data_IF_554390928274
#
_entry.id   IF_554390928274
#
_cell.length_a   1.000
_cell.length_b   1.000
_cell.length_c   1.000
_cell.angle_alpha   90.00
_cell.angle_beta   90.00
_cell.angle_gamma   90.00
#
_symmetry.space_group_name_H-M   'P 1'
#
loop_
_entity.id
_entity.type
_entity.pdbx_description
1 polymer ?
#
# COMPACT_ATOMS: atom_id res chain seq x y z
N UNK A 1 -13.34 8.54 17.33
CA UNK A 1 -12.28 8.99 16.03
C UNK A 1 -11.40 7.72 16.47
N UNK A 2 -11.53 6.77 14.75
CA UNK A 2 -10.50 5.73 14.71
C UNK A 2 -9.28 6.17 14.64
N UNK A 3 -8.09 5.15 14.78
CA UNK A 3 -6.94 5.66 13.99
C UNK A 3 -6.70 5.95 12.28
N UNK A 4 -8.03 5.08 11.57
CA UNK A 4 -8.18 4.82 10.55
C UNK A 4 -8.56 6.08 9.94
N UNK A 5 -9.77 6.95 10.68
CA UNK A 5 -10.15 8.30 10.87
C UNK A 5 -9.32 9.51 10.58
N UNK A 6 -8.53 9.17 11.43
CA UNK A 6 -7.47 9.99 11.43
C UNK A 6 -6.36 10.10 10.87
N UNK A 7 -5.79 8.52 10.06
CA UNK A 7 -5.28 8.93 9.40
C UNK A 7 -5.92 9.16 7.88
N UNK A 8 -7.00 9.18 7.60
CA UNK A 8 -7.55 9.19 6.17
C UNK A 8 -7.97 11.22 6.31
N UNK A 9 -8.16 11.79 7.49
CA UNK A 9 -7.97 12.63 7.37
C UNK A 9 -6.95 13.82 7.41
N UNK A 10 -6.01 13.27 7.25
CA UNK A 10 -4.57 13.63 7.30
C UNK A 10 -3.88 13.25 6.10
N UNK A 11 -4.32 12.74 4.88
CA UNK A 11 -4.42 12.39 3.68
C UNK A 11 -3.62 13.57 2.93
N UNK A 12 -4.69 14.37 2.68
CA UNK A 12 -4.93 15.49 1.79
C UNK A 12 -3.26 15.71 1.40
N UNK A 13 -2.79 16.06 0.26
CA UNK A 13 -1.62 16.86 0.37
C UNK A 13 -0.62 15.74 0.30
N UNK A 14 -0.73 14.60 0.70
CA UNK A 14 0.14 13.60 0.68
C UNK A 14 0.03 11.77 0.15
N UNK A 15 0.73 11.03 0.11
CA UNK A 15 0.29 9.51 -0.32
C UNK A 15 0.72 8.60 0.17
N UNK A 16 0.69 9.17 1.64
CA UNK A 16 0.42 8.01 2.46
C UNK A 16 0.23 8.70 4.38
N UNK A 17 -0.43 8.15 4.32
CA UNK A 17 -0.70 8.65 6.56
C UNK A 17 -0.67 7.72 7.10
N UNK A 18 -0.11 6.86 8.01
CA UNK A 18 -0.15 5.99 9.00
C UNK A 18 -0.46 6.62 10.56
N UNK A 19 -1.65 5.99 11.38
CA UNK A 19 -1.55 6.68 12.65
C UNK A 19 -1.74 5.18 13.45
N UNK A 20 -1.19 5.66 14.72
CA UNK A 20 -1.36 4.78 15.98
C UNK A 20 -1.66 5.51 17.04
N UNK A 21 -2.46 5.04 17.90
CA UNK A 21 -2.69 5.89 19.39
C UNK A 21 -3.20 7.22 19.05
N UNK A 22 -3.64 7.83 18.06
CA UNK A 22 -3.79 9.02 17.19
C UNK A 22 -2.70 9.76 17.41
N UNK A 23 -1.46 9.48 16.99
CA UNK A 23 -0.32 9.83 16.71
C UNK A 23 -0.13 9.43 15.00
N UNK A 24 0.07 10.39 14.11
CA UNK A 24 -0.15 9.92 12.90
C UNK A 24 1.27 11.14 12.30
N UNK A 25 1.80 10.06 11.51
CA UNK A 25 2.69 10.73 10.07
C UNK A 25 2.77 10.42 8.66
N UNK A 26 3.25 11.07 7.80
CA UNK A 26 2.82 11.00 6.30
C UNK A 26 4.35 11.33 5.62
N UNK A 27 3.81 10.59 4.24
CA UNK A 27 5.07 10.10 3.32
C UNK A 27 4.55 10.88 2.10
N UNK A 28 5.46 11.32 1.52
CA UNK A 28 4.87 11.89 0.15
C UNK A 28 5.60 11.61 -1.33
N UNK A 29 6.53 9.67 -1.16
CA UNK A 29 6.89 9.44 -2.07
C UNK A 29 6.11 8.44 -2.93
N UNK A 30 6.03 8.33 -3.83
CA UNK A 30 5.52 7.52 -5.10
C UNK A 30 5.66 6.26 -5.13
N UNK A 31 4.13 5.42 -5.12
CA UNK A 31 3.67 4.53 -5.37
C UNK A 31 4.39 3.76 -4.16
N UNK A 32 5.00 2.74 -4.20
CA UNK A 32 5.09 1.53 -2.90
C UNK A 32 6.38 2.12 -2.50
N UNK A 33 7.23 2.87 -3.16
CA UNK A 33 8.46 3.46 -2.26
C UNK A 33 8.02 3.30 -0.76
N UNK A 34 7.58 4.47 -0.04
CA UNK A 34 7.11 4.43 1.21
C UNK A 34 7.19 3.77 2.06
N UNK A 35 6.39 2.58 1.71
CA UNK A 35 6.51 1.55 2.36
C UNK A 35 7.28 0.56 2.60
N UNK A 36 7.96 0.14 1.25
CA UNK A 36 9.20 -0.25 1.09
C UNK A 36 10.31 -0.23 2.18
N UNK A 37 10.66 1.45 1.75
CA UNK A 37 11.70 1.95 2.94
C UNK A 37 11.03 1.98 4.41
N UNK A 38 9.81 2.47 4.54
CA UNK A 38 9.37 1.94 6.17
C UNK A 38 9.83 0.44 6.64
N UNK A 39 9.11 -0.41 5.85
CA UNK A 39 9.61 -1.30 6.09
C UNK A 39 11.50 -2.53 5.92
N UNK A 40 12.23 -1.59 5.39
CA UNK A 40 13.15 -2.07 5.16
C UNK A 40 14.39 -1.46 6.24
N UNK A 41 13.72 0.15 7.05
CA UNK A 41 14.21 0.30 8.41
C UNK A 41 13.68 -0.09 9.66
N UNK A 42 13.04 -1.48 8.98
CA UNK A 42 12.15 -1.91 10.46
C UNK A 42 11.73 -1.38 11.27
N UNK A 43 10.83 -0.52 10.35
CA UNK A 43 10.31 0.82 11.66
C UNK A 43 8.36 -0.02 12.13
N UNK A 44 8.33 -0.04 13.21
CA UNK A 44 7.43 -0.91 14.09
C UNK A 44 6.05 -0.26 13.68
N UNK A 45 5.54 -1.10 12.48
CA UNK A 45 4.14 -0.49 12.23
C UNK A 45 3.23 -1.41 12.51
N UNK A 46 3.06 -2.50 13.08
CA UNK A 46 2.21 -3.51 13.34
C UNK A 46 1.22 -2.57 14.19
N UNK A 47 0.13 -2.14 13.98
CA UNK A 47 -1.05 -1.68 14.60
C UNK A 47 -1.39 -0.76 13.85
N UNK A 48 -1.02 -0.29 13.03
CA UNK A 48 -0.69 1.35 12.92
C UNK A 48 -1.95 1.28 11.36
N UNK A 49 -3.17 1.99 11.44
CA UNK A 49 -3.70 2.47 10.76
C UNK A 49 -3.21 3.03 9.42
N UNK A 50 -3.65 2.68 8.27
CA UNK A 50 -2.73 2.72 7.14
C UNK A 50 -3.76 3.82 5.85
N UNK A 51 -3.51 5.03 5.42
CA UNK A 51 -4.41 5.58 4.46
C UNK A 51 -3.33 6.12 3.43
N UNK A 52 -4.09 5.63 2.38
CA UNK A 52 -3.22 5.41 1.00
C UNK A 52 -3.94 5.90 0.22
N UNK A 53 -3.26 6.93 -1.28
CA UNK A 53 -4.28 7.50 -2.34
C UNK A 53 -4.24 6.53 -3.47
N UNK A 54 -3.48 5.36 -3.64
CA UNK A 54 -3.78 4.31 -4.22
C UNK A 54 -3.39 2.67 -3.80
N UNK A 55 -4.24 1.99 -3.35
CA UNK A 55 -3.74 0.78 -3.14
C UNK A 55 -4.31 -0.39 -4.02
N UNK A 56 -3.22 -1.31 -4.85
CA UNK A 56 -3.33 -2.22 -5.42
C UNK A 56 -2.87 -3.62 -4.72
N UNK A 57 -2.99 -4.94 -5.34
CA UNK A 57 -2.13 -5.86 -4.32
C UNK A 57 -1.16 -5.66 -4.23
N UNK A 58 0.02 -4.67 -4.99
CA UNK A 58 1.54 -4.55 -4.18
C UNK A 58 1.43 -4.11 -2.98
N UNK A 59 0.15 -2.80 -2.71
CA UNK A 59 0.62 -2.35 -1.38
C UNK A 59 -0.17 -3.07 -0.61
N UNK A 60 -1.49 -3.84 -0.62
CA UNK A 60 -1.62 -4.36 0.06
C UNK A 60 -1.04 -5.80 0.30
N UNK A 61 -0.11 -6.07 -0.29
CA UNK A 61 1.23 -6.91 0.31
C UNK A 61 2.02 -6.40 1.45
N UNK A 62 2.44 -5.35 0.93
CA UNK A 62 3.06 -4.66 1.94
C UNK A 62 2.29 -3.97 2.91
N UNK A 63 1.53 -3.64 3.31
CA UNK A 63 0.48 -3.59 4.15
C UNK A 63 0.39 -4.65 4.93
N UNK A 64 0.10 -6.02 4.69
CA UNK A 64 0.00 -7.13 5.18
C UNK A 64 1.06 -7.41 6.35
N UNK A 65 2.55 -7.40 5.19
CA UNK A 65 3.74 -7.73 5.54
C UNK A 65 4.10 -6.93 6.85
N UNK A 66 3.85 -5.76 6.41
CA UNK A 66 3.65 -4.74 8.03
C UNK A 66 3.18 -4.71 9.06
N UNK A 67 2.30 -5.42 9.26
CA UNK A 67 1.21 -5.83 10.05
C UNK A 67 0.12 -4.55 10.58
N UNK A 68 -0.33 -3.93 9.34
CA UNK A 68 -1.31 -3.03 9.08
C UNK A 68 -2.92 -3.52 10.07
N UNK A 69 -3.22 -2.52 10.64
CA UNK A 69 -4.87 -2.81 11.21
C UNK A 69 -5.65 -3.01 10.26
N UNK A 70 -5.74 -1.58 10.27
CA UNK A 70 -6.49 -1.31 9.05
C UNK A 70 -6.57 -0.62 7.85
N UNK A 71 -7.12 -0.04 6.53
CA UNK A 71 -6.50 0.14 5.74
C UNK A 71 -7.60 1.39 5.22
N UNK A 72 -7.68 2.99 4.66
CA UNK A 72 -8.04 3.26 3.74
C UNK A 72 -7.33 3.43 2.40
N UNK A 73 -7.98 3.34 1.04
CA UNK A 73 -7.28 3.68 -0.53
C UNK A 73 -8.38 4.65 -0.69
N UNK A 74 -7.56 5.78 -1.23
CA UNK A 74 -8.56 6.74 -1.84
C UNK A 74 -9.12 5.98 -3.58
N UNK A 75 -7.68 5.26 -3.90
CA UNK A 75 -8.37 4.30 -5.12
C UNK A 75 -7.81 2.83 -4.68
N UNK A 76 -8.53 1.90 -5.11
CA UNK A 76 -8.13 1.21 -4.31
C UNK A 76 -9.04 -0.59 -6.08
N UNK A 77 -7.81 -1.21 -6.13
CA UNK A 77 -8.45 -2.31 -6.54
C UNK A 77 -9.43 -3.24 -6.25
N UNK A 78 -9.69 -3.99 -6.89
CA UNK A 78 -10.23 -5.56 -6.60
C UNK A 78 -9.69 -6.44 -6.06
N UNK A 79 -8.24 -6.82 -6.81
CA UNK A 79 -6.91 -7.18 -6.32
C UNK A 79 -6.57 -6.76 -4.76
N UNK A 80 -6.34 -5.92 -4.33
CA UNK A 80 -6.04 -5.35 -3.38
C UNK A 80 -6.87 -5.41 -2.12
N UNK A 81 -8.35 -4.97 -2.40
CA UNK A 81 -9.68 -5.23 -1.75
C UNK A 81 -9.84 -6.87 -1.30
N UNK A 82 -9.54 -7.64 -1.84
CA UNK A 82 -9.77 -8.89 -1.71
C UNK A 82 -8.43 -9.40 -1.58
N UNK A 83 -7.38 -9.10 -1.32
CA UNK A 83 -5.78 -9.54 -0.54
C UNK A 83 -5.95 -9.02 0.79
N UNK A 84 -6.51 -7.90 0.76
CA UNK A 84 -6.59 -7.40 2.50
C UNK A 84 -7.70 -8.01 3.39
N UNK A 85 -9.07 -8.48 2.58
CA UNK A 85 -10.05 -9.16 3.63
C UNK A 85 -9.77 -10.29 3.20
N UNK A 86 -8.88 -11.34 2.76
CA UNK A 86 -8.54 -12.46 2.80
C UNK A 86 -7.44 -12.95 3.90
N UNK A 87 -6.52 -11.66 4.59
CA UNK A 87 -5.58 -11.29 5.54
C UNK A 87 -6.28 -10.86 6.73
N UNK A 88 -7.76 -10.89 6.80
CA UNK A 88 -8.34 -9.87 7.69
C UNK A 88 -8.29 -8.58 8.18
N UNK A 89 -7.64 -8.25 7.23
CA UNK A 89 -7.70 -6.69 7.33
C UNK A 89 -8.80 -6.08 6.72
N UNK A 90 -9.64 -4.72 7.57
CA UNK A 90 -10.55 -4.15 7.08
C UNK A 90 -10.23 -3.00 6.28
N UNK A 91 -10.71 -2.79 5.13
CA UNK A 91 -10.71 -1.94 4.37
C UNK A 91 -12.06 -0.69 4.12
N UNK A 92 -11.86 0.39 3.67
CA UNK A 92 -12.65 1.43 3.23
C UNK A 92 -11.59 1.67 2.01
N UNK A 93 -12.30 2.52 0.82
CA UNK A 93 -11.48 3.31 -0.22
C UNK A 93 -12.82 4.25 -0.76
N UNK A 94 -12.58 5.15 -1.63
CA UNK A 94 -13.09 6.22 -2.29
C UNK A 94 -13.67 5.48 -3.27
N UNK A 95 -12.75 5.28 -4.45
CA UNK A 95 -13.16 4.68 -5.42
C UNK A 95 -12.50 3.16 -5.56
N UNK A 96 -13.39 2.27 -5.82
CA UNK A 96 -12.91 0.98 -6.28
C UNK A 96 -12.98 0.55 -7.72
N UNK A 97 -11.78 0.46 -8.29
CA UNK A 97 -11.54 -0.08 -9.56
C UNK A 97 -11.06 -1.32 -10.08
N UNK A 98 -10.69 -1.63 -11.45
CA UNK A 98 -10.63 -3.18 -11.57
C UNK A 98 -9.18 -3.08 -11.67
N UNK A 99 -8.58 -2.36 -12.06
CA UNK A 99 -6.90 -2.29 -12.03
C UNK A 99 -5.74 -1.41 -11.72
N UNK A 100 -5.18 -1.17 -10.91
CA UNK A 100 -4.10 0.48 -10.78
C UNK A 100 -3.74 -0.03 -12.47
N UNK A 101 -3.63 1.57 -12.97
CA UNK A 101 -3.04 1.72 -14.10
C UNK A 101 -1.61 2.32 -14.03
N UNK A 102 -0.60 2.02 -15.31
CA UNK A 102 0.80 2.85 -14.84
C UNK A 102 0.62 4.07 -15.18
N UNK A 103 1.68 4.67 -15.28
CA UNK A 103 1.91 6.24 -14.73
C UNK A 103 1.44 6.55 -16.95
N UNK A 104 1.82 5.63 -17.58
CA UNK A 104 1.64 6.21 -19.21
C UNK A 104 0.07 6.39 -19.91
N UNK A 105 -0.68 5.44 -18.86
CA UNK A 105 -2.17 5.19 -19.01
C UNK A 105 -2.87 4.34 -19.58
N UNK A 106 -1.52 3.61 -20.19
CA UNK A 106 -1.58 2.33 -21.36
C UNK A 106 -1.91 1.18 -20.79
N UNK A 107 -1.73 0.49 -19.54
CA UNK A 107 -1.80 -0.44 -18.96
C UNK A 107 -1.52 -0.80 -17.48
N UNK A 108 -1.59 -1.93 -17.03
CA UNK A 108 -1.92 -2.50 -16.23
C UNK A 108 -0.21 -1.95 -14.71
N UNK A 109 -0.29 -1.30 -13.74
CA UNK A 109 0.84 -1.30 -13.10
C UNK A 109 1.98 -2.18 -13.48
N UNK A 110 3.56 -2.08 -13.30
CA UNK A 110 4.54 -3.10 -13.24
C UNK A 110 4.20 -3.69 -12.20
N UNK A 111 4.40 -2.90 -11.12
CA UNK A 111 4.37 -4.01 -9.78
C UNK A 111 2.81 -4.62 -9.45
N UNK A 112 1.94 -4.20 -9.95
CA UNK A 112 0.79 -4.95 -9.87
C UNK A 112 0.85 -6.47 -11.14
N UNK A 113 1.60 -6.58 -11.64
CA UNK A 113 1.79 -7.85 -12.73
C UNK A 113 2.46 -8.59 -12.10
N UNK A 114 3.88 -7.97 -11.23
CA UNK A 114 5.06 -8.81 -10.62
C UNK A 114 4.49 -9.47 -9.58
N UNK A 115 3.34 -9.36 -8.81
CA UNK A 115 2.60 -9.60 -7.60
C UNK A 115 1.06 -10.26 -8.20
N UNK A 116 1.35 -10.30 -9.33
CA UNK A 116 -0.23 -10.86 -9.77
C UNK A 116 -0.70 -11.97 -9.26
N UNK A 117 0.48 -13.12 -9.37
CA UNK A 117 -0.07 -14.50 -9.04
C UNK A 117 0.29 -15.08 -7.71
N UNK A 118 1.20 -13.89 -6.92
CA UNK A 118 1.42 -14.31 -5.41
C UNK A 118 0.61 -14.03 -4.58
N UNK A 119 0.74 -14.89 -3.57
CA UNK A 119 -0.38 -14.99 -2.25
C UNK A 119 0.63 -14.65 -1.37
N UNK A 120 2.01 -15.39 -0.93
CA UNK A 120 2.42 -14.79 0.36
C UNK A 120 3.38 -13.36 0.86
N UNK A 121 2.73 -12.49 1.26
CA UNK A 121 3.49 -11.44 1.61
C UNK A 121 4.92 -11.38 1.51
N UNK A 122 5.71 -11.81 2.42
CA UNK A 122 6.63 -11.87 2.55
C UNK A 122 7.01 -12.24 0.79
N UNK A 123 6.94 -13.09 0.59
CA UNK A 123 7.45 -13.44 -1.10
C UNK A 123 7.04 -11.83 -2.37
N UNK A 124 5.77 -11.46 -1.67
CA UNK A 124 5.35 -10.58 -2.49
C UNK A 124 6.70 -8.75 -2.27
N UNK A 125 6.97 -8.97 -0.94
CA UNK A 125 7.94 -8.04 -0.30
C UNK A 125 9.20 -7.87 -1.41
N UNK A 126 9.63 -9.25 -1.38
CA UNK A 126 10.52 -9.48 -2.25
C UNK A 126 11.10 -8.70 -3.78
N UNK A 127 9.32 -9.93 -3.92
CA UNK A 127 9.59 -9.19 -5.62
C UNK A 127 9.76 -7.82 -6.26
N UNK A 128 8.71 -7.02 -5.41
CA UNK A 128 8.32 -5.80 -5.31
C UNK A 128 9.75 -5.02 -5.14
N UNK A 129 10.15 -5.47 -4.23
CA UNK A 129 11.88 -4.64 -3.80
C UNK A 129 13.21 -4.75 -4.82
N UNK A 130 12.78 -6.15 -5.64
CA UNK A 130 13.65 -6.05 -6.63
C UNK A 130 13.53 -5.75 -8.22
N UNK A 131 12.27 -5.37 -7.92
CA UNK A 131 11.28 -4.43 -9.26
C UNK A 131 11.47 -3.41 -9.13
N UNK A 132 11.51 -2.35 -7.99
CA UNK A 132 11.61 -1.64 -7.90
C UNK A 132 12.85 -0.67 -8.21
N UNK A 133 14.39 -1.81 -8.11
CA UNK A 133 15.26 -1.75 -7.88
C UNK A 133 16.21 -1.71 -9.24
N UNK A 134 15.26 -2.96 -10.10
CA UNK A 134 15.44 -2.57 -11.56
C UNK A 134 14.93 -1.61 -12.22
N UNK A 135 13.60 -1.13 -11.95
CA UNK A 135 13.40 0.13 -12.56
C UNK A 135 14.25 1.15 -12.53
N UNK A 136 14.78 1.52 -11.51
CA UNK A 136 16.16 2.81 -10.95
C UNK A 136 16.85 2.78 -11.58
N UNK A 137 17.98 1.38 -11.62
CA UNK A 137 18.81 1.05 -12.76
C UNK A 137 18.51 0.97 -14.07
N UNK A 138 17.63 1.11 -14.74
CA UNK A 138 17.18 1.48 -15.90
C UNK A 138 17.32 2.56 -16.00
N UNK A 139 17.20 3.94 -15.45
CA UNK A 139 17.57 5.03 -15.47
C UNK A 139 18.94 6.08 -16.81
#
# INVERSE_FOLDING_TARGET
MTDLDTAKAHLSGHSLCLCKDGAWFTDDGRGISPMLRLIGENRGLRGYAAADIIVGKAAAMLLVKAGIAAVYGKVMSKAGKAYLEAHGIPCTFGTLTENIINRKGDGVCPMEQAVAALDDAEAGCAVLRDKLNSLKNKA
#
